data_IF_919620415766
#
_entry.id   IF_919620415766
#
_cell.length_a   1.000
_cell.length_b   1.000
_cell.length_c   1.000
_cell.angle_alpha   90.00
_cell.angle_beta   90.00
_cell.angle_gamma   90.00
#
_symmetry.space_group_name_H-M   'P 1'
#
loop_
_entity.id
_entity.type
_entity.pdbx_description
1 polymer ?
#
# COMPACT_ATOMS: atom_id res chain seq x y z
N UNK A 1 9.47 -19.72 -1.56
CA UNK A 1 8.89 -20.01 -2.85
C UNK A 1 8.19 -18.15 -2.80
N UNK A 2 8.49 -16.96 -2.70
CA UNK A 2 7.43 -16.10 -3.08
C UNK A 2 7.93 -15.26 -4.35
N UNK A 3 9.27 -15.37 -5.04
CA UNK A 3 10.11 -14.81 -6.24
C UNK A 3 9.17 -15.28 -7.27
N UNK A 4 8.39 -15.60 -7.36
CA UNK A 4 7.25 -16.06 -8.92
C UNK A 4 6.62 -15.04 -8.94
N UNK A 5 5.47 -14.64 -7.64
CA UNK A 5 4.61 -13.72 -8.21
C UNK A 5 4.56 -12.18 -8.50
N UNK A 6 5.42 -11.81 -7.81
CA UNK A 6 5.54 -10.45 -8.44
C UNK A 6 6.24 -9.79 -9.53
N UNK A 7 6.60 -10.31 -9.41
CA UNK A 7 7.58 -10.34 -11.13
C UNK A 7 5.94 -10.56 -12.27
N UNK A 8 4.82 -11.25 -12.01
CA UNK A 8 3.78 -11.63 -12.72
C UNK A 8 2.87 -10.05 -12.78
N UNK A 9 2.87 -9.20 -11.50
CA UNK A 9 2.05 -7.63 -11.94
C UNK A 9 2.54 -6.30 -12.82
N UNK A 10 3.39 -6.60 -13.23
CA UNK A 10 3.99 -5.25 -13.92
C UNK A 10 3.50 -6.23 -15.90
N UNK A 11 3.72 -7.32 -15.69
CA UNK A 11 3.46 -8.24 -17.18
C UNK A 11 1.97 -8.18 -16.92
N UNK A 12 1.26 -8.42 -16.13
CA UNK A 12 -0.68 -8.63 -15.90
C UNK A 12 -1.13 -6.76 -16.73
N UNK A 13 -0.55 -5.75 -16.03
CA UNK A 13 -0.47 -4.61 -16.38
C UNK A 13 -0.70 -4.42 -17.55
N UNK A 14 0.53 -4.43 -18.02
CA UNK A 14 0.89 -4.16 -19.77
C UNK A 14 0.02 -5.15 -20.51
N UNK A 15 0.04 -6.51 -20.26
CA UNK A 15 -1.18 -6.93 -20.74
C UNK A 15 -2.56 -6.50 -20.91
N UNK A 16 -3.14 -6.42 -20.01
CA UNK A 16 -4.10 -5.89 -19.78
C UNK A 16 -4.55 -4.47 -20.95
N UNK A 17 -3.31 -3.44 -20.62
CA UNK A 17 -3.23 -2.21 -21.35
C UNK A 17 -3.26 -2.78 -23.42
N UNK A 18 -2.90 -3.78 -23.58
CA UNK A 18 -2.70 -4.08 -24.36
C UNK A 18 -3.73 -4.75 -25.40
N UNK A 19 -3.97 -5.49 -24.06
CA UNK A 19 -5.07 -6.55 -25.30
C UNK A 19 -6.71 -5.93 -24.59
N UNK A 20 -6.69 -4.69 -23.83
CA UNK A 20 -8.32 -4.66 -23.42
C UNK A 20 -8.34 -2.77 -23.86
N UNK A 21 -6.77 -2.15 -24.12
CA UNK A 21 -7.66 -1.09 -24.41
C UNK A 21 -7.78 -0.20 -22.97
N UNK A 22 -7.19 -0.77 -21.71
CA UNK A 22 -7.43 -0.30 -20.30
C UNK A 22 -6.00 0.06 -19.97
N UNK A 23 -6.24 1.87 -19.36
CA UNK A 23 -5.41 2.23 -18.85
C UNK A 23 -4.66 2.18 -17.53
N UNK A 24 -2.83 1.78 -17.94
CA UNK A 24 -2.11 1.24 -16.52
C UNK A 24 -2.45 1.78 -15.30
N UNK A 25 -2.90 3.20 -15.35
CA UNK A 25 -2.93 3.83 -14.21
C UNK A 25 -4.45 3.07 -13.25
N UNK A 26 -5.71 2.80 -13.79
CA UNK A 26 -6.89 2.57 -13.84
C UNK A 26 -6.13 1.33 -13.06
N UNK A 27 -5.47 0.14 -13.84
CA UNK A 27 -5.13 -1.18 -13.36
C UNK A 27 -4.43 -1.12 -11.57
N UNK A 28 -3.47 -0.03 -11.87
CA UNK A 28 -2.71 0.39 -10.31
C UNK A 28 -3.44 0.78 -9.46
N UNK A 29 -4.19 1.59 -9.47
CA UNK A 29 -5.16 2.09 -8.70
C UNK A 29 -6.19 1.07 -8.14
N UNK A 30 -6.50 0.37 -8.89
CA UNK A 30 -7.18 -0.71 -8.77
C UNK A 30 -7.06 -1.49 -7.62
N UNK A 31 -5.36 -1.87 -7.89
CA UNK A 31 -4.23 -2.93 -7.22
C UNK A 31 -4.27 -2.25 -5.90
N UNK A 32 -4.29 -1.15 -5.94
CA UNK A 32 -3.58 -0.01 -4.57
C UNK A 32 -4.93 -0.33 -3.49
N UNK A 33 -5.73 0.45 -4.41
CA UNK A 33 -7.30 0.19 -3.43
C UNK A 33 -7.44 -1.14 -2.81
N UNK A 34 -7.19 -2.12 -3.68
CA UNK A 34 -7.86 -3.45 -3.15
C UNK A 34 -6.74 -4.10 -2.20
N UNK A 35 -5.26 -3.67 -2.01
CA UNK A 35 -4.60 -3.82 -0.88
C UNK A 35 -4.59 -2.67 0.58
N UNK A 36 -5.16 -1.81 -0.03
CA UNK A 36 -5.84 -0.48 1.30
C UNK A 36 -6.56 -1.04 2.04
N UNK A 37 -7.72 -1.58 1.29
CA UNK A 37 -8.68 -2.34 1.62
C UNK A 37 -8.36 -3.82 2.54
N UNK A 38 -7.78 -4.40 2.23
CA UNK A 38 -7.23 -6.04 3.10
C UNK A 38 -6.24 -5.39 4.45
N UNK A 39 -5.24 -4.18 3.94
CA UNK A 39 -4.51 -3.54 4.98
C UNK A 39 -5.45 -3.02 6.14
N UNK A 40 -6.42 -2.58 5.93
CA UNK A 40 -7.06 -1.82 6.84
C UNK A 40 -8.10 -3.09 7.62
N UNK A 41 -8.68 -3.96 6.88
CA UNK A 41 -9.10 -5.11 7.27
C UNK A 41 -8.26 -5.96 8.09
N UNK A 42 -7.39 -6.28 8.39
CA UNK A 42 -6.15 -6.76 8.99
C UNK A 42 -5.40 -6.27 9.87
N UNK A 43 -5.21 -4.91 9.72
CA UNK A 43 -4.02 -4.18 11.06
C UNK A 43 -5.64 -2.98 11.78
N UNK A 44 -6.92 -3.07 11.30
CA UNK A 44 -7.45 -1.76 11.77
C UNK A 44 -8.07 -0.78 11.11
N UNK A 45 -8.92 -0.02 11.47
CA UNK A 45 -9.02 1.56 10.91
C UNK A 45 -8.04 2.57 11.57
N UNK A 46 -8.23 2.44 12.60
CA UNK A 46 -7.73 3.48 13.23
C UNK A 46 -6.24 4.23 12.98
N UNK A 47 -4.93 3.28 12.49
CA UNK A 47 -3.81 3.37 11.81
C UNK A 47 -4.02 4.27 10.35
N UNK A 48 -3.13 5.25 9.91
CA UNK A 48 -3.38 5.68 8.56
C UNK A 48 -2.32 4.55 7.95
N UNK A 49 -3.24 4.05 6.84
CA UNK A 49 -2.30 3.15 6.05
C UNK A 49 -2.32 3.71 4.58
N UNK A 50 -1.47 3.85 3.40
CA UNK A 50 -1.21 4.07 2.78
C UNK A 50 -0.50 2.79 1.75
N UNK A 51 -1.34 2.40 0.67
CA UNK A 51 -0.68 1.53 -0.37
C UNK A 51 -0.05 2.38 -1.64
N UNK A 52 1.65 2.31 -1.82
CA UNK A 52 1.81 2.68 -3.34
C UNK A 52 2.34 1.90 -4.17
N UNK A 53 2.05 1.45 -5.36
CA UNK A 53 2.99 0.73 -6.59
C UNK A 53 4.10 1.47 -6.66
N UNK A 54 5.28 0.98 -6.77
CA UNK A 54 6.60 1.34 -6.92
C UNK A 54 6.73 0.44 -8.83
N UNK A 55 6.66 1.52 -9.24
CA UNK A 55 7.25 1.06 -10.95
C UNK A 55 8.16 0.68 -11.19
N UNK A 56 9.20 0.50 -10.46
CA UNK A 56 11.06 0.39 -10.79
C UNK A 56 10.84 -1.11 -10.06
N UNK A 57 10.23 -1.85 -9.48
CA UNK A 57 9.87 -2.95 -8.94
C UNK A 57 8.93 -3.64 -9.04
N UNK A 58 8.08 -2.98 -9.80
CA UNK A 58 6.98 -3.78 -10.08
C UNK A 58 5.72 -3.60 -8.63
N UNK A 59 6.11 -3.52 -7.56
CA UNK A 59 5.83 -4.26 -6.35
C UNK A 59 4.61 -2.98 -5.91
N UNK A 60 3.71 -3.46 -5.13
CA UNK A 60 2.37 -2.40 -4.33
C UNK A 60 3.19 -2.53 -2.71
N UNK A 61 3.68 -1.38 -2.02
CA UNK A 61 4.41 -1.35 -0.97
C UNK A 61 3.13 -1.06 -0.17
N UNK A 62 2.89 -1.26 0.86
CA UNK A 62 2.50 -0.79 2.70
C UNK A 62 2.95 0.28 3.38
N UNK A 63 2.52 1.41 3.97
CA UNK A 63 3.24 2.61 4.47
C UNK A 63 2.35 2.62 5.47
N UNK A 64 2.71 2.46 6.81
CA UNK A 64 1.98 3.13 8.01
C UNK A 64 2.47 4.58 8.34
N UNK A 65 1.86 5.43 8.45
CA UNK A 65 2.00 6.99 8.44
C UNK A 65 1.70 6.85 10.12
N UNK A 66 2.42 8.10 10.72
CA UNK A 66 2.86 7.69 12.24
C UNK A 66 3.03 9.80 12.42
N UNK A 67 2.37 10.24 13.29
CA UNK A 67 2.03 11.64 13.69
C UNK A 67 3.77 11.65 14.58
N UNK A 68 5.16 12.83 14.65
CA UNK A 68 5.93 12.78 15.52
C UNK A 68 5.63 13.25 16.55
N UNK A 69 5.61 13.06 17.85
CA UNK A 69 5.24 13.96 18.78
C UNK A 69 6.49 13.78 19.69
N UNK A 70 6.46 14.53 20.95
CA UNK A 70 7.43 14.67 22.33
C UNK A 70 7.49 13.49 22.41
N UNK A 71 8.08 13.03 23.72
CA UNK A 71 8.50 11.84 24.44
C UNK A 71 7.59 11.69 25.25
N UNK A 72 7.12 12.99 26.13
CA UNK A 72 6.33 13.19 26.91
C UNK A 72 4.44 12.87 26.74
N UNK A 73 4.49 13.69 25.22
CA UNK A 73 3.06 13.02 24.81
C UNK A 73 3.35 11.85 24.61
N UNK A 74 3.89 11.04 23.69
CA UNK A 74 3.66 9.69 23.58
C UNK A 74 3.80 8.64 24.85
N UNK A 75 3.97 9.11 25.93
CA UNK A 75 3.79 8.48 27.44
C UNK A 75 2.69 8.56 27.69
N UNK A 76 1.83 9.58 27.38
CA UNK A 76 0.38 9.76 28.37
C UNK A 76 -0.25 9.20 27.22
N UNK A 77 -0.29 9.17 26.29
CA UNK A 77 -1.37 9.31 24.79
C UNK A 77 -1.44 7.51 24.68
N UNK A 78 -0.16 6.93 24.34
CA UNK A 78 0.38 5.91 24.77
C UNK A 78 -0.42 4.99 23.18
N UNK A 79 -0.25 5.76 22.29
CA UNK A 79 -1.19 5.39 21.19
C UNK A 79 0.18 5.21 20.14
N UNK A 80 0.65 3.77 19.70
CA UNK A 80 1.99 3.65 19.30
C UNK A 80 0.95 3.51 18.04
N UNK A 81 -0.28 3.15 17.83
CA UNK A 81 -0.74 3.11 16.43
C UNK A 81 -0.55 4.23 15.70
N UNK A 82 -0.34 5.30 16.21
CA UNK A 82 -0.79 6.50 15.62
C UNK A 82 0.46 7.35 15.48
N UNK A 83 1.09 7.30 17.02
CA UNK A 83 2.12 8.32 17.13
C UNK A 83 3.64 7.53 17.52
N UNK A 84 4.32 8.55 16.94
CA UNK A 84 6.05 8.11 17.17
C UNK A 84 6.64 9.15 17.94
N UNK A 85 7.75 8.56 19.18
CA UNK A 85 8.36 9.39 19.28
C UNK A 85 9.17 10.37 18.34
N UNK A 86 9.88 11.78 18.87
CA UNK A 86 10.66 12.11 17.60
C UNK A 86 12.00 11.34 17.64
N UNK A 87 12.59 11.12 18.99
CA UNK A 87 13.94 10.25 19.12
C UNK A 87 13.74 9.09 18.10
N UNK A 88 13.00 8.48 17.91
CA UNK A 88 12.55 7.36 17.37
C UNK A 88 12.73 7.69 15.14
N UNK A 89 12.02 8.39 15.24
CA UNK A 89 11.82 9.13 13.78
C UNK A 89 13.08 9.86 13.75
N UNK A 90 13.54 10.34 14.28
CA UNK A 90 15.23 11.11 13.77
C UNK A 90 16.07 9.85 13.66
N UNK A 91 15.80 8.47 13.99
CA UNK A 91 16.52 7.28 13.31
C UNK A 91 16.08 6.66 11.99
N UNK A 92 15.13 7.26 11.49
CA UNK A 92 14.26 6.96 10.46
C UNK A 92 14.44 7.71 9.22
N UNK A 93 14.45 8.89 9.66
CA UNK A 93 14.77 10.67 9.01
C UNK A 93 15.31 11.43 10.09
N UNK A 94 16.59 11.93 10.18
CA UNK A 94 17.64 12.67 10.47
C UNK A 94 16.85 14.08 10.75
N UNK A 95 15.80 14.77 9.35
CA UNK A 95 15.20 15.49 9.01
C UNK A 95 14.05 15.72 9.90
N UNK A 96 13.13 14.67 10.56
CA UNK A 96 12.27 14.89 10.86
C UNK A 96 11.74 16.11 12.80
N UNK A 97 10.95 16.29 12.02
CA UNK A 97 10.27 17.38 13.13
C UNK A 97 9.06 17.44 14.34
N UNK A 98 8.68 17.64 15.20
CA UNK A 98 7.54 17.47 15.68
C UNK A 98 6.51 18.15 14.97
N UNK A 99 5.26 17.48 14.67
CA UNK A 99 4.36 17.06 13.94
C UNK A 99 4.42 16.88 12.43
N UNK A 100 5.56 16.44 12.10
CA UNK A 100 5.93 15.43 10.82
C UNK A 100 4.95 14.12 10.56
N UNK A 101 4.59 14.38 9.68
CA UNK A 101 3.71 12.32 9.55
C UNK A 101 4.88 11.93 9.02
N UNK A 102 5.48 10.51 9.37
CA UNK A 102 6.55 9.54 8.68
C UNK A 102 5.81 8.04 8.23
N UNK A 103 6.05 7.61 7.02
CA UNK A 103 5.48 6.79 6.42
C UNK A 103 6.70 5.57 6.61
N UNK A 104 6.14 4.79 7.79
CA UNK A 104 6.99 3.48 8.25
C UNK A 104 6.52 2.36 7.44
N UNK A 105 7.03 1.69 6.56
CA UNK A 105 7.40 0.34 5.40
C UNK A 105 6.52 -0.59 6.25
N UNK A 106 5.44 -1.25 6.11
CA UNK A 106 4.89 -2.68 6.87
C UNK A 106 5.47 -3.67 6.06
N UNK A 107 5.40 -5.09 6.73
CA UNK A 107 5.38 -6.04 5.91
C UNK A 107 4.40 -6.65 5.58
N UNK A 108 4.33 -6.58 3.78
CA UNK A 108 3.28 -7.05 2.84
C UNK A 108 2.86 -8.35 2.48
N UNK A 109 3.87 -9.12 3.21
CA UNK A 109 4.44 -10.97 2.55
C UNK A 109 3.09 -11.39 2.82
N UNK A 110 1.81 -11.42 3.58
CA UNK A 110 0.32 -12.01 3.02
C UNK A 110 -0.49 -11.05 2.32
N UNK A 111 0.04 -9.82 2.07
CA UNK A 111 -1.01 -8.73 1.58
C UNK A 111 -0.79 -8.76 0.31
N UNK A 112 0.40 -9.34 -0.51
CA UNK A 112 1.00 -9.55 -2.01
C UNK A 112 0.23 -10.37 -2.40
N UNK A 113 -0.46 -12.07 -1.57
CA UNK A 113 -1.38 -12.70 -2.30
C UNK A 113 -2.96 -12.03 -2.29
N UNK A 114 -3.25 -11.25 -1.60
CA UNK A 114 -4.47 -10.30 -1.90
C UNK A 114 -4.35 -9.21 -2.66
N UNK A 115 -3.86 -8.56 -2.78
CA UNK A 115 -3.66 -7.56 -4.00
C UNK A 115 -2.95 -8.58 -5.31
N UNK A 116 -2.80 -9.66 -5.30
CA UNK A 116 -2.57 -10.29 -6.90
C UNK A 116 -4.23 -11.05 -7.33
N UNK A 117 -5.02 -11.16 -5.72
CA UNK A 117 -6.26 -11.65 -5.88
C UNK A 117 -7.20 -10.77 -6.39
N UNK A 118 -7.42 -9.43 -5.91
CA UNK A 118 -8.04 -8.05 -6.07
C UNK A 118 -7.56 -7.91 -7.68
N UNK A 119 -6.19 -7.63 -7.91
CA UNK A 119 -6.36 -7.49 -9.41
C UNK A 119 -6.78 -8.10 -10.26
N UNK A 120 -6.50 -9.40 -10.31
CA UNK A 120 -7.88 -10.40 -11.12
C UNK A 120 -9.20 -10.36 -10.97
N UNK A 121 -9.41 -9.65 -9.64
CA UNK A 121 -11.14 -9.92 -9.42
C UNK A 121 -11.75 -8.35 -10.54
N UNK A 122 -10.62 -7.54 -10.60
CA UNK A 122 -11.10 -6.22 -10.98
C UNK A 122 -10.68 -6.23 -12.49
N UNK A 123 -9.68 -7.04 -12.95
CA UNK A 123 -9.39 -7.20 -14.42
C UNK A 123 -10.63 -7.54 -15.11
N UNK A 124 -11.11 -9.07 -14.30
CA UNK A 124 -12.17 -9.36 -15.01
C UNK A 124 -13.42 -8.96 -14.99
N UNK A 125 -13.78 -7.81 -13.92
CA UNK A 125 -14.75 -7.02 -13.58
C UNK A 125 -14.55 -6.19 -15.41
N UNK A 126 -13.38 -5.44 -15.33
CA UNK A 126 -13.19 -4.22 -16.53
C UNK A 126 -13.31 -4.91 -17.95
N UNK A 127 -13.13 -6.01 -17.98
CA UNK A 127 -13.18 -7.12 -19.32
C UNK A 127 -14.66 -7.02 -19.48
N UNK A 128 -15.42 -7.23 -18.70
CA UNK A 128 -16.63 -7.83 -18.37
C UNK A 128 -17.74 -6.56 -19.00
N UNK A 129 -17.25 -5.34 -18.01
CA UNK A 129 -17.70 -3.77 -18.75
C UNK A 129 -17.25 -4.04 -20.12
N UNK A 130 -16.52 -3.95 -20.57
CA UNK A 130 -15.99 -3.61 -21.80
C UNK A 130 -16.49 -4.37 -22.87
N UNK A 131 -17.21 -5.36 -22.48
CA UNK A 131 -17.46 -6.73 -23.70
C UNK A 131 -19.66 -6.43 -23.20
N UNK A 132 -19.67 -5.72 -22.67
CA UNK A 132 -20.83 -5.22 -22.60
C UNK A 132 -21.50 -4.06 -23.11
N UNK A 133 -20.34 -3.25 -23.51
CA UNK A 133 -20.36 -1.80 -24.26
C UNK A 133 -20.61 -1.68 -25.26
#
# INVERSE_FOLDING_TARGET
MAENMFTDLSRVIEQVGKDKGIDKAVVIDAITQGMLVAAKKKYGTYREIEASYNEETGEVELFQFKEVVTAEAFENDQDDEVDIPIEEALKLDPQAQLGDSIGIKMDAGELGRIAAQTAKQIIMQKVRDAERS
#
